data_IF_806570583842
#
_entry.id   IF_806570583842
#
_cell.length_a   1.000
_cell.length_b   1.000
_cell.length_c   1.000
_cell.angle_alpha   90.00
_cell.angle_beta   90.00
_cell.angle_gamma   90.00
#
_symmetry.space_group_name_H-M   'P 1'
#
loop_
_entity.id
_entity.type
_entity.pdbx_description
1 polymer ?
#
# COMPACT_ATOMS: atom_id res chain seq x y z
N UNK A 1 -59.01 36.49 -38.35
CA UNK A 1 -58.62 36.06 -36.76
C UNK A 1 -57.70 34.92 -36.97
N UNK A 2 -56.47 35.79 -36.80
CA UNK A 2 -55.52 34.46 -36.69
C UNK A 2 -55.03 34.02 -35.22
N UNK A 3 -54.96 32.70 -35.57
CA UNK A 3 -54.67 31.52 -34.47
C UNK A 3 -53.20 31.64 -34.50
N UNK A 4 -52.61 32.40 -33.86
CA UNK A 4 -50.61 31.90 -34.09
C UNK A 4 -50.68 30.77 -33.23
N UNK A 5 -49.34 30.20 -33.46
CA UNK A 5 -48.83 28.83 -33.47
C UNK A 5 -48.21 28.59 -31.70
N UNK A 6 -48.63 28.66 -31.12
CA UNK A 6 -47.78 28.35 -29.55
C UNK A 6 -47.08 27.22 -29.00
N UNK A 7 -47.90 26.20 -30.25
CA UNK A 7 -47.26 25.07 -30.86
C UNK A 7 -45.58 24.74 -30.87
N UNK A 8 -45.18 26.08 -31.14
CA UNK A 8 -43.32 25.08 -31.60
C UNK A 8 -42.24 25.93 -30.62
N UNK A 9 -42.69 27.22 -29.56
CA UNK A 9 -41.87 26.92 -28.36
C UNK A 9 -41.91 26.06 -27.66
N UNK A 10 -42.93 25.79 -27.32
CA UNK A 10 -42.85 24.87 -26.01
C UNK A 10 -42.18 23.15 -26.69
N UNK A 11 -42.88 22.79 -28.06
CA UNK A 11 -41.70 21.56 -27.75
C UNK A 11 -40.29 22.01 -28.10
N UNK A 12 -39.73 23.03 -28.25
CA UNK A 12 -38.15 23.41 -28.40
C UNK A 12 -37.78 23.37 -26.92
N UNK A 13 -39.07 23.62 -25.96
CA UNK A 13 -38.38 24.42 -24.68
C UNK A 13 -38.15 22.57 -23.93
N UNK A 14 -39.16 21.75 -24.49
CA UNK A 14 -38.88 20.53 -23.67
C UNK A 14 -37.66 19.51 -24.90
N UNK A 15 -37.22 20.01 -25.60
CA UNK A 15 -36.05 18.72 -26.66
C UNK A 15 -34.87 19.61 -25.87
N UNK A 16 -34.65 20.91 -25.47
CA UNK A 16 -33.82 21.11 -24.97
C UNK A 16 -33.47 20.77 -23.41
N UNK A 17 -34.49 20.74 -22.82
CA UNK A 17 -34.74 20.63 -20.98
C UNK A 17 -34.00 18.64 -20.92
N UNK A 18 -34.66 18.01 -22.45
CA UNK A 18 -34.47 16.93 -22.04
C UNK A 18 -32.63 16.43 -22.57
N UNK A 19 -32.04 17.62 -22.53
CA UNK A 19 -30.77 17.25 -23.64
C UNK A 19 -29.61 17.24 -22.37
N UNK A 20 -30.30 17.97 -21.56
CA UNK A 20 -29.29 18.36 -19.98
C UNK A 20 -29.51 17.79 -18.69
N UNK A 21 -29.85 16.41 -18.81
CA UNK A 21 -30.32 15.44 -17.80
C UNK A 21 -29.38 14.23 -18.01
N UNK A 22 -28.43 14.37 -19.48
CA UNK A 22 -27.31 13.40 -19.23
C UNK A 22 -26.18 13.74 -18.61
N UNK A 23 -26.02 14.73 -17.68
CA UNK A 23 -24.54 14.88 -16.91
C UNK A 23 -24.28 13.42 -16.32
N UNK A 24 -23.05 12.85 -17.07
CA UNK A 24 -22.37 11.89 -16.36
C UNK A 24 -22.47 11.63 -15.05
N UNK A 25 -23.33 10.77 -14.66
CA UNK A 25 -22.71 9.61 -13.07
C UNK A 25 -21.09 9.32 -13.55
N UNK A 26 -20.01 9.78 -13.38
CA UNK A 26 -19.18 9.74 -13.39
C UNK A 26 -18.90 8.98 -11.72
N UNK A 27 -19.16 7.78 -11.77
CA UNK A 27 -18.53 6.70 -10.66
C UNK A 27 -17.02 6.76 -9.97
N UNK A 28 -17.09 7.94 -9.60
CA UNK A 28 -15.59 8.46 -8.70
C UNK A 28 -15.41 6.61 -8.61
N UNK A 29 -14.51 5.90 -9.05
CA UNK A 29 -13.89 4.86 -8.57
C UNK A 29 -12.80 5.60 -8.04
N UNK A 30 -12.07 5.39 -7.08
CA UNK A 30 -11.62 6.00 -5.92
C UNK A 30 -10.18 5.82 -6.17
N UNK A 31 -9.64 6.13 -7.09
CA UNK A 31 -8.57 6.45 -7.70
C UNK A 31 -7.23 5.87 -6.53
N UNK A 32 -6.93 4.93 -7.06
CA UNK A 32 -5.83 4.14 -6.41
C UNK A 32 -4.22 4.91 -6.57
N UNK A 33 -4.38 4.85 -5.61
CA UNK A 33 -2.75 5.68 -4.91
C UNK A 33 -1.84 4.55 -5.39
N UNK A 34 -0.98 4.78 -6.37
CA UNK A 34 0.59 4.56 -6.24
C UNK A 34 1.39 4.42 -4.93
N UNK A 35 2.36 3.57 -4.91
CA UNK A 35 3.34 3.70 -3.92
C UNK A 35 4.40 4.30 -4.28
N UNK A 36 5.23 5.29 -3.64
CA UNK A 36 6.26 6.11 -4.41
C UNK A 36 7.52 4.89 -4.37
N UNK A 37 7.72 4.89 -5.59
CA UNK A 37 9.16 4.03 -5.73
C UNK A 37 10.08 4.43 -4.90
N UNK A 38 11.06 3.30 -4.26
CA UNK A 38 12.32 3.90 -3.71
C UNK A 38 13.70 2.70 -4.12
N UNK A 39 14.66 3.03 -3.69
CA UNK A 39 15.83 1.77 -3.87
C UNK A 39 17.08 1.87 -2.23
N UNK A 40 16.81 0.68 -1.60
CA UNK A 40 17.35 0.76 -0.39
C UNK A 40 18.10 -0.52 -0.48
N UNK A 41 19.25 -0.08 0.66
CA UNK A 41 20.55 -1.57 0.76
C UNK A 41 20.24 -2.17 1.92
N UNK A 42 19.71 -4.37 1.34
CA UNK A 42 19.30 -4.83 2.31
C UNK A 42 20.55 -5.23 3.22
N UNK A 43 20.21 -6.24 3.71
CA UNK A 43 20.40 -6.81 4.95
C UNK A 43 22.11 -7.98 3.99
N UNK A 44 21.86 -8.29 2.97
CA UNK A 44 22.09 -9.04 2.46
C UNK A 44 23.62 -8.74 1.17
N UNK A 45 23.67 -6.93 1.87
CA UNK A 45 24.40 -6.12 0.54
C UNK A 45 23.68 -5.57 -0.63
N UNK A 46 23.17 -6.26 -1.07
CA UNK A 46 22.50 -5.78 -2.67
C UNK A 46 21.33 -4.53 -2.04
N UNK A 47 21.11 -3.93 -3.08
CA UNK A 47 20.13 -2.83 -3.23
C UNK A 47 18.76 -3.37 -4.16
N UNK A 48 18.17 -3.28 -3.13
CA UNK A 48 16.38 -3.56 -3.93
C UNK A 48 15.64 -2.44 -4.35
N UNK A 49 15.10 -2.25 -5.37
CA UNK A 49 14.04 -1.29 -5.44
C UNK A 49 12.31 -2.08 -5.78
N UNK A 50 11.63 -1.15 -4.86
CA UNK A 50 10.39 -1.33 -4.94
C UNK A 50 9.30 -1.55 -6.26
N UNK A 51 9.96 -0.98 -7.58
CA UNK A 51 9.45 -1.23 -8.81
C UNK A 51 10.07 -2.50 -9.31
N UNK A 52 11.10 -3.14 -8.51
CA UNK A 52 11.85 -4.91 -9.53
C UNK A 52 10.34 -5.47 -8.66
N UNK A 53 9.60 -5.57 -7.98
CA UNK A 53 8.77 -6.10 -6.99
C UNK A 53 7.59 -6.13 -7.56
N UNK A 54 7.14 -5.33 -9.08
CA UNK A 54 5.66 -5.87 -9.94
C UNK A 54 5.42 -6.78 -10.06
N UNK A 55 4.24 -7.04 -10.05
CA UNK A 55 3.78 -8.58 -10.52
C UNK A 55 3.63 -9.20 -9.04
N UNK A 56 4.25 -8.63 -7.79
CA UNK A 56 3.97 -9.23 -6.69
C UNK A 56 3.04 -8.43 -5.56
N UNK A 57 2.53 -8.94 -4.69
CA UNK A 57 2.13 -8.30 -3.48
C UNK A 57 2.72 -8.05 -2.49
N UNK A 58 2.84 -7.04 -1.92
CA UNK A 58 4.24 -6.57 -1.42
C UNK A 58 3.58 -5.69 0.00
N UNK A 59 4.23 -6.35 1.11
CA UNK A 59 4.20 -5.78 2.78
C UNK A 59 5.48 -4.95 2.21
N UNK A 60 5.05 -3.79 2.39
CA UNK A 60 6.59 -2.33 3.20
C UNK A 60 6.22 -2.11 4.21
N UNK A 61 6.96 -2.80 5.47
CA UNK A 61 6.77 -2.26 6.98
C UNK A 61 8.18 -1.36 7.16
N UNK A 62 8.15 -0.40 7.86
CA UNK A 62 8.98 0.42 8.83
C UNK A 62 8.82 0.01 10.12
N UNK A 63 10.06 -0.40 10.45
CA UNK A 63 10.10 -0.77 11.68
C UNK A 63 11.50 -0.59 12.51
N UNK A 64 11.61 -0.43 13.95
CA UNK A 64 13.25 -0.18 14.61
C UNK A 64 13.34 -1.45 15.56
N UNK A 65 14.60 -1.37 16.26
CA UNK A 65 15.25 -2.35 16.81
C UNK A 65 14.69 -1.50 18.33
N UNK A 66 14.17 -1.22 18.30
CA UNK A 66 13.84 0.13 19.60
C UNK A 66 12.16 0.10 20.09
N UNK A 67 11.69 -0.40 18.72
CA UNK A 67 10.23 -0.47 18.79
C UNK A 67 9.38 -2.01 19.69
N UNK A 68 8.84 -1.78 20.39
CA UNK A 68 8.32 -2.87 20.87
C UNK A 68 7.27 -3.48 19.99
N UNK A 69 6.30 -3.06 19.86
CA UNK A 69 5.60 -4.08 18.90
C UNK A 69 5.67 -4.08 17.68
N UNK A 70 6.81 -3.77 17.14
CA UNK A 70 7.81 -3.91 15.87
C UNK A 70 8.20 -5.65 16.50
N UNK A 71 8.50 -5.86 17.17
CA UNK A 71 9.64 -7.16 17.45
C UNK A 71 7.87 -8.15 17.48
N UNK A 72 6.91 -7.67 17.89
CA UNK A 72 5.92 -8.78 17.88
C UNK A 72 5.00 -8.69 16.51
N UNK A 73 5.37 -8.05 15.44
CA UNK A 73 5.01 -8.37 14.37
C UNK A 73 5.52 -8.73 13.24
N UNK A 74 6.81 -8.69 13.73
CA UNK A 74 8.10 -8.98 12.38
C UNK A 74 7.75 -10.81 12.47
N UNK A 75 7.70 -11.78 13.38
CA UNK A 75 7.59 -13.03 13.22
C UNK A 75 6.20 -13.37 12.80
N UNK A 76 5.06 -12.74 12.53
CA UNK A 76 3.62 -13.15 11.55
C UNK A 76 4.11 -12.53 10.00
N UNK A 77 4.98 -11.87 9.79
CA UNK A 77 5.23 -11.44 8.87
C UNK A 77 6.44 -12.75 7.85
N UNK A 78 7.26 -12.84 8.80
CA UNK A 78 8.05 -14.27 8.88
C UNK A 78 7.15 -15.49 8.04
N UNK A 79 6.19 -15.92 9.07
CA UNK A 79 5.06 -16.47 8.84
C UNK A 79 4.51 -16.66 7.29
N UNK A 80 3.84 -15.00 7.14
CA UNK A 80 3.45 -15.16 6.01
C UNK A 80 4.04 -14.76 4.45
N UNK A 81 5.47 -14.86 4.94
CA UNK A 81 6.57 -14.56 3.73
C UNK A 81 6.41 -16.18 3.44
N UNK A 82 7.14 -17.06 4.21
CA UNK A 82 7.12 -18.67 3.90
C UNK A 82 5.59 -19.33 3.61
N UNK A 83 4.77 -18.68 3.86
CA UNK A 83 3.43 -19.19 3.51
C UNK A 83 2.44 -18.84 1.58
N UNK A 84 3.28 -17.50 1.67
CA UNK A 84 2.78 -17.07 0.27
C UNK A 84 3.36 -16.29 -0.69
N UNK A 85 5.12 -17.10 -0.54
CA UNK A 85 6.23 -16.48 -1.32
C UNK A 85 6.16 -16.88 -3.23
N UNK A 86 5.70 -18.71 -2.96
CA UNK A 86 5.68 -19.04 -3.75
C UNK A 86 4.26 -18.54 -4.94
N UNK A 87 3.43 -17.63 -3.93
CA UNK A 87 2.24 -17.00 -4.78
C UNK A 87 2.50 -15.78 -5.52
N UNK A 88 3.52 -15.58 -5.13
CA UNK A 88 3.85 -13.85 -5.48
C UNK A 88 3.97 -13.05 -4.74
N UNK A 89 4.10 -12.96 -3.53
CA UNK A 89 4.05 -12.44 -2.22
C UNK A 89 5.94 -12.07 -1.66
N UNK A 90 5.84 -11.04 -1.15
CA UNK A 90 6.76 -10.66 -0.44
C UNK A 90 6.93 -9.08 0.44
N UNK A 91 7.74 -9.65 1.77
CA UNK A 91 8.48 -8.29 2.70
C UNK A 91 9.34 -7.75 2.76
N UNK A 92 9.11 -6.66 2.46
CA UNK A 92 10.50 -5.13 2.38
C UNK A 92 10.37 -4.80 3.48
N UNK A 93 11.01 -5.22 4.70
CA UNK A 93 11.13 -5.03 5.70
C UNK A 93 12.01 -3.78 6.21
N UNK A 94 11.71 -2.44 6.01
CA UNK A 94 12.68 -0.98 5.90
C UNK A 94 12.42 -0.76 7.45
N UNK A 95 14.05 -1.04 7.72
CA UNK A 95 14.24 -0.37 9.15
C UNK A 95 15.21 0.50 9.02
N UNK A 96 14.43 1.72 10.02
CA UNK A 96 14.43 3.16 10.42
C UNK A 96 15.69 3.41 11.52
N UNK A 97 16.38 2.77 11.79
CA UNK A 97 17.81 2.51 12.78
C UNK A 97 18.50 3.89 12.29
N UNK A 98 19.22 4.66 13.01
CA UNK A 98 20.52 5.55 12.56
C UNK A 98 21.19 4.54 12.79
N UNK A 99 21.42 3.42 12.96
CA UNK A 99 22.64 2.39 12.85
C UNK A 99 22.19 0.83 12.53
N UNK A 100 22.61 0.52 11.77
CA UNK A 100 21.95 -0.76 10.81
C UNK A 100 22.37 -2.28 11.37
N UNK A 101 23.33 -1.91 12.55
CA UNK A 101 24.02 -2.54 13.27
C UNK A 101 22.86 -3.26 14.50
N UNK A 102 22.35 -1.88 15.13
CA UNK A 102 20.90 -2.64 15.91
C UNK A 102 20.22 -3.32 15.58
N UNK A 103 19.25 -3.61 14.22
CA UNK A 103 18.73 -4.06 13.50
C UNK A 103 19.24 -5.30 13.45
N UNK A 104 20.24 -5.64 12.84
CA UNK A 104 21.01 -6.81 12.77
C UNK A 104 21.51 -7.71 14.01
N UNK A 105 21.43 -6.93 14.92
CA UNK A 105 22.00 -7.35 16.24
C UNK A 105 20.52 -8.49 16.94
N UNK A 106 19.48 -6.93 16.58
CA UNK A 106 17.55 -7.97 16.82
C UNK A 106 17.75 -8.68 16.43
N UNK A 107 17.80 -9.53 14.63
CA UNK A 107 17.25 -10.23 13.62
C UNK A 107 18.29 -11.24 14.22
N UNK A 108 19.31 -11.55 15.41
CA UNK A 108 20.01 -12.69 15.64
C UNK A 108 18.90 -13.52 16.68
N UNK A 109 18.09 -12.44 16.98
CA UNK A 109 16.91 -13.28 18.26
C UNK A 109 15.92 -13.69 17.51
N UNK A 110 15.55 -12.72 16.56
CA UNK A 110 14.22 -12.65 15.71
C UNK A 110 14.47 -13.07 14.30
N UNK A 111 15.23 -13.83 13.73
CA UNK A 111 15.50 -14.27 12.41
C UNK A 111 14.05 -14.49 11.06
N UNK A 112 14.38 -13.60 10.76
CA UNK A 112 13.37 -13.46 8.97
C UNK A 112 14.12 -14.21 8.19
N UNK A 113 13.07 -14.17 7.52
CA UNK A 113 13.44 -14.84 6.16
C UNK A 113 12.75 -13.97 4.88
N UNK A 114 12.89 -12.75 4.97
CA UNK A 114 12.53 -11.78 4.07
C UNK A 114 13.94 -10.46 4.28
N UNK A 115 13.44 -10.25 2.96
CA UNK A 115 15.04 -8.90 2.78
C UNK A 115 14.64 -7.48 3.82
N UNK A 116 15.82 -7.75 4.45
CA UNK A 116 15.53 -6.24 5.67
C UNK A 116 16.49 -4.96 5.10
N UNK A 117 15.69 -3.96 5.01
CA UNK A 117 16.60 -2.80 4.13
C UNK A 117 16.74 -1.62 5.29
N UNK A 118 17.65 -0.45 5.16
CA UNK A 118 18.28 0.47 5.70
C UNK A 118 18.13 1.69 5.15
N UNK A 119 16.61 2.10 6.05
CA UNK A 119 16.93 3.54 5.39
C UNK A 119 17.59 4.72 6.84
N UNK A 120 18.69 4.26 7.12
CA UNK A 120 19.75 5.43 8.09
C UNK A 120 19.42 6.71 7.44
N UNK A 121 18.94 7.14 7.01
CA UNK A 121 18.38 8.70 6.63
C UNK A 121 17.32 8.93 6.67
N UNK A 122 16.08 8.53 7.08
CA UNK A 122 14.58 8.61 7.13
C UNK A 122 14.47 9.33 5.54
N UNK A 123 14.99 8.91 4.68
CA UNK A 123 14.51 9.43 3.10
C UNK A 123 12.99 8.78 2.99
N UNK A 124 13.00 7.25 2.72
CA UNK A 124 12.15 6.59 2.38
C UNK A 124 10.73 6.67 3.69
N UNK A 125 11.13 6.86 4.77
CA UNK A 125 10.06 6.84 5.81
C UNK A 125 9.40 8.25 5.99
N UNK A 126 9.91 9.27 5.89
CA UNK A 126 9.56 10.44 5.38
C UNK A 126 8.70 10.99 3.79
N UNK A 127 9.11 9.68 2.86
CA UNK A 127 8.36 9.34 1.19
C UNK A 127 7.05 8.95 1.86
N UNK A 128 6.89 7.78 2.72
CA UNK A 128 5.33 7.05 2.94
C UNK A 128 5.17 7.98 4.09
N UNK A 129 5.28 9.04 4.21
CA UNK A 129 4.26 10.00 6.12
C UNK A 129 4.48 9.06 6.91
N UNK A 130 5.66 8.26 7.55
CA UNK A 130 5.75 7.36 8.49
C UNK A 130 5.50 8.12 9.50
N UNK A 131 4.16 7.82 10.42
CA UNK A 131 3.79 8.76 11.88
C UNK A 131 3.91 8.49 13.30
N UNK A 132 3.76 6.57 13.05
CA UNK A 132 4.29 5.62 14.03
C UNK A 132 5.05 3.98 13.86
N UNK A 133 5.22 3.76 14.52
CA UNK A 133 6.13 2.67 14.51
C UNK A 133 5.30 1.14 14.72
N UNK A 134 5.34 0.56 14.68
CA UNK A 134 5.21 -0.17 12.97
C UNK A 134 4.67 0.77 12.52
N UNK A 135 4.59 1.17 10.89
CA UNK A 135 3.58 1.45 9.91
C UNK A 135 3.86 0.28 8.91
N UNK A 136 2.68 -0.03 8.30
CA UNK A 136 2.94 -1.37 7.34
C UNK A 136 2.13 -0.65 6.25
N UNK A 137 2.62 -0.83 4.90
CA UNK A 137 1.82 -0.66 4.08
C UNK A 137 1.92 -1.93 3.10
N UNK A 138 0.61 -2.35 2.47
CA UNK A 138 0.32 -3.66 1.02
C UNK A 138 0.18 -2.72 0.02
N UNK A 139 0.76 -3.14 -1.07
CA UNK A 139 0.71 -3.14 -2.15
C UNK A 139 0.62 -3.70 -3.27
N UNK A 140 -0.38 -3.75 -3.83
CA UNK A 140 -0.56 -4.98 -4.86
C UNK A 140 0.47 -4.52 -6.63
N UNK A 141 -0.30 -5.67 -7.79
CA UNK A 141 0.46 -6.48 -8.02
C UNK A 141 0.87 -4.96 -8.87
N UNK A 142 0.17 -4.71 -9.07
CA UNK A 142 0.42 -3.18 -10.40
C UNK A 142 0.87 -1.75 -9.51
N UNK A 143 1.47 -2.05 -8.28
CA UNK A 143 2.40 -0.95 -7.56
C UNK A 143 1.05 0.24 -6.49
N UNK A 144 0.23 -0.13 -6.90
CA UNK A 144 -0.36 1.08 -6.10
C UNK A 144 -1.24 -0.05 -4.17
N UNK A 145 -1.02 1.22 -3.69
CA UNK A 145 -1.23 1.17 -1.68
C UNK A 145 -3.01 0.54 -1.72
N UNK A 146 -2.73 -0.18 -0.94
CA UNK A 146 -4.06 -0.84 -0.73
C UNK A 146 -4.46 -0.75 0.50
N UNK A 147 -3.07 -0.67 1.17
CA UNK A 147 -3.67 -0.04 3.12
C UNK A 147 -2.64 0.42 3.15
N UNK A 148 -2.98 0.96 4.34
CA UNK A 148 -1.61 1.99 5.49
C UNK A 148 -2.13 2.01 6.70
N UNK A 149 -1.33 1.29 7.71
CA UNK A 149 -1.66 1.08 8.89
C UNK A 149 -0.43 1.39 9.61
N UNK A 150 -1.11 2.06 10.89
CA UNK A 150 -0.32 2.82 12.18
C UNK A 150 -0.22 2.30 13.02
N UNK A 151 0.99 1.95 13.63
CA UNK A 151 1.21 0.52 14.87
C UNK A 151 0.63 -0.67 14.90
N UNK A 152 0.71 -1.13 15.43
CA UNK A 152 0.27 -2.74 15.79
C UNK A 152 0.44 -3.08 17.07
N UNK A 153 -0.91 -4.04 17.02
CA UNK A 153 -1.80 -4.26 18.19
C UNK A 153 -2.25 -6.16 17.83
N UNK A 154 -1.68 -6.43 18.83
CA UNK A 154 -2.34 -8.22 18.40
C UNK A 154 -3.46 -8.57 17.93
N UNK A 155 -3.26 -9.65 16.88
CA UNK A 155 -4.73 -9.18 15.89
C UNK A 155 -4.94 -8.46 14.51
N UNK A 156 -3.82 -7.56 14.36
CA UNK A 156 -3.94 -6.64 13.41
C UNK A 156 -3.19 -7.96 12.18
N UNK A 157 -2.62 -8.29 12.61
CA UNK A 157 -1.53 -9.50 11.23
C UNK A 157 -2.47 -10.17 10.81
N UNK A 158 -4.03 -10.44 11.20
CA UNK A 158 -5.21 -11.05 10.37
C UNK A 158 -5.89 -10.10 9.55
N UNK A 159 -5.92 -9.05 9.69
CA UNK A 159 -6.36 -8.06 8.59
C UNK A 159 -5.27 -7.75 7.63
N UNK A 160 -4.69 -7.81 8.14
CA UNK A 160 -3.47 -7.72 6.99
C UNK A 160 -3.42 -8.81 5.96
N UNK A 161 -3.29 -10.07 6.65
CA UNK A 161 -3.41 -11.62 5.83
C UNK A 161 -4.82 -11.66 4.80
N UNK A 162 -5.98 -10.95 5.58
CA UNK A 162 -7.28 -11.10 4.81
C UNK A 162 -6.73 -10.21 3.71
N UNK A 163 -6.34 -8.73 3.82
CA UNK A 163 -6.12 -8.28 2.35
C UNK A 163 -4.85 -9.02 1.94
N UNK A 164 -3.95 -9.20 2.08
CA UNK A 164 -2.90 -10.31 0.79
C UNK A 164 -3.58 -11.18 0.34
N UNK A 165 -4.25 -11.94 1.45
CA UNK A 165 -5.27 -13.40 0.75
C UNK A 165 -6.18 -12.96 -0.65
N UNK A 166 -6.70 -11.26 -0.32
CA UNK A 166 -7.63 -10.76 -1.41
C UNK A 166 -6.91 -10.47 -2.79
N UNK A 167 -6.08 -9.94 -2.24
CA UNK A 167 -4.72 -9.32 -3.71
C UNK A 167 -4.13 -10.62 -4.51
N UNK A 168 -3.79 -11.75 -3.94
CA UNK A 168 -3.09 -12.76 -4.35
C UNK A 168 -3.63 -13.09 -5.17
N UNK A 169 -5.21 -13.03 -5.71
CA UNK A 169 -6.33 -14.02 -6.01
C UNK A 169 -6.82 -12.90 -7.10
N UNK A 170 -6.36 -11.62 -6.97
CA UNK A 170 -6.62 -10.68 -8.35
C UNK A 170 -5.50 -10.86 -9.66
#
# INVERSE_FOLDING_TARGET
MNSKPLSNFVLLFIAVMSLTLLTAFTTGAAELQSAPDFTLKSNSGENLRLEEQQGNVVIVNFWASWCAPCREELPHFDAMQKEYEDLGFTVLAVNVDEHPEKANNLLRDIPVSFPVLFDDLDKVSKLYDVRAMPTTVIIDRDGNKRLTHYGYKSGDEAKYEKVVKALLRE
#
